data_IF_102881250259
#
_entry.id   IF_102881250259
#
_cell.length_a   1.000
_cell.length_b   1.000
_cell.length_c   1.000
_cell.angle_alpha   90.00
_cell.angle_beta   90.00
_cell.angle_gamma   90.00
#
_symmetry.space_group_name_H-M   'P 1'
#
loop_
_entity.id
_entity.type
_entity.pdbx_description
1 polymer ?
#
# COMPACT_ATOMS: atom_id res chain seq x y z
N UNK A 1 1.28 15.95 -27.26
CA UNK A 1 0.05 16.35 -26.17
C UNK A 1 0.05 15.04 -25.58
N UNK A 2 0.38 15.53 -24.44
CA UNK A 2 0.34 13.88 -23.54
C UNK A 2 -1.11 13.33 -23.32
N UNK A 3 -1.18 12.09 -23.83
CA UNK A 3 -2.86 11.61 -23.70
C UNK A 3 -3.28 11.24 -21.87
N UNK A 4 -4.34 12.08 -21.71
CA UNK A 4 -4.82 11.74 -20.34
C UNK A 4 -5.10 10.85 -19.81
N UNK A 5 -4.17 9.98 -18.89
CA UNK A 5 -3.96 8.55 -18.33
C UNK A 5 -5.35 8.37 -17.70
N UNK A 6 -6.26 7.38 -18.50
CA UNK A 6 -7.62 7.12 -18.12
C UNK A 6 -7.98 6.26 -17.11
N UNK A 7 -7.95 6.09 -16.21
CA UNK A 7 -8.13 5.46 -14.82
C UNK A 7 -9.29 4.76 -14.11
N UNK A 8 -9.83 3.12 -14.07
CA UNK A 8 -10.71 2.68 -13.52
C UNK A 8 -10.70 2.18 -11.86
N UNK A 9 -11.56 2.48 -11.05
CA UNK A 9 -11.12 2.39 -10.04
C UNK A 9 -12.43 1.37 -9.59
N UNK A 10 -11.80 -0.02 -8.87
CA UNK A 10 -12.97 -0.47 -8.09
C UNK A 10 -13.07 -0.59 -6.31
N UNK A 11 -14.11 -0.69 -5.66
CA UNK A 11 -14.41 -0.57 -4.39
C UNK A 11 -14.64 1.52 -4.26
N UNK A 12 -14.98 1.60 -5.45
CA UNK A 12 -15.45 2.79 -5.57
C UNK A 12 -15.59 4.29 -3.96
N UNK A 13 -16.74 3.62 -3.49
CA UNK A 13 -17.74 3.70 -2.75
C UNK A 13 -16.35 3.72 -1.09
N UNK A 14 -15.53 2.58 -1.02
CA UNK A 14 -14.57 3.14 -0.20
C UNK A 14 -13.96 3.68 0.34
N UNK A 15 -13.22 3.89 1.78
CA UNK A 15 -12.26 5.24 1.94
C UNK A 15 -11.01 5.13 1.11
N UNK A 16 -10.65 4.32 0.57
CA UNK A 16 -9.70 4.31 -0.53
C UNK A 16 -10.13 4.81 -2.26
N UNK A 17 -11.23 4.23 -2.65
CA UNK A 17 -11.91 4.24 -3.73
C UNK A 17 -12.15 6.25 -3.58
N UNK A 18 -12.80 6.64 -2.69
CA UNK A 18 -13.09 7.85 -2.40
C UNK A 18 -11.55 9.08 -2.34
N UNK A 19 -10.73 8.42 -1.72
CA UNK A 19 -9.56 9.47 -1.48
C UNK A 19 -8.58 8.99 -3.24
N UNK A 20 -9.34 7.86 -3.92
CA UNK A 20 -8.23 7.36 -5.22
C UNK A 20 -8.93 8.89 -6.26
N UNK A 21 -10.46 8.71 -6.48
CA UNK A 21 -11.26 9.18 -7.12
C UNK A 21 -10.77 10.82 -7.10
N UNK A 22 -10.93 11.31 -5.62
CA UNK A 22 -10.71 12.63 -5.40
C UNK A 22 -9.45 13.18 -5.82
N UNK A 23 -8.35 12.27 -5.60
CA UNK A 23 -6.69 13.15 -6.20
C UNK A 23 -7.03 12.86 -7.71
N UNK A 24 -7.40 11.72 -8.59
CA UNK A 24 -7.71 11.60 -10.08
C UNK A 24 -8.18 12.50 -10.55
N UNK A 25 -9.37 13.32 -9.81
CA UNK A 25 -9.91 14.62 -10.59
C UNK A 25 -9.22 15.88 -10.33
N UNK A 26 -8.50 15.40 -9.13
CA UNK A 26 -7.70 16.82 -8.90
C UNK A 26 -6.39 16.79 -9.78
N UNK A 27 -5.86 16.05 -10.58
CA UNK A 27 -4.81 15.46 -11.27
C UNK A 27 -4.74 16.02 -12.78
N UNK A 28 -4.05 16.69 -13.54
CA UNK A 28 -4.40 17.06 -14.78
C UNK A 28 -3.74 16.46 -15.69
N UNK A 29 -2.88 15.17 -15.04
CA UNK A 29 -2.77 13.95 -16.26
C UNK A 29 -3.35 12.73 -16.37
N UNK A 30 -4.28 13.08 -15.65
CA UNK A 30 -5.15 11.61 -14.80
C UNK A 30 -6.60 11.84 -15.55
N UNK A 31 -7.45 10.76 -15.84
CA UNK A 31 -9.51 11.33 -15.97
C UNK A 31 -9.88 10.04 -15.46
N UNK A 32 -10.54 10.12 -14.61
CA UNK A 32 -11.86 8.94 -14.44
C UNK A 32 -12.65 8.54 -15.30
N UNK A 33 -12.47 6.76 -15.80
CA UNK A 33 -13.04 6.37 -17.04
C UNK A 33 -14.23 5.76 -16.38
N UNK A 34 -13.81 5.03 -15.42
CA UNK A 34 -15.22 4.21 -14.35
C UNK A 34 -15.05 3.97 -13.32
N UNK A 35 -16.18 3.86 -12.44
CA UNK A 35 -16.02 3.38 -11.17
C UNK A 35 -17.23 2.44 -10.59
N UNK A 36 -16.22 1.62 -10.03
CA UNK A 36 -17.29 0.33 -9.83
C UNK A 36 -17.05 -0.24 -8.20
N UNK A 37 -18.61 -0.98 -7.93
CA UNK A 37 -18.83 -0.90 -6.45
C UNK A 37 -19.71 -2.54 -6.91
N UNK A 38 -19.49 -3.72 -5.25
CA UNK A 38 -19.95 -4.64 -5.10
C UNK A 38 -21.79 -4.56 -5.46
N UNK A 39 -22.49 -5.01 -6.55
CA UNK A 39 -23.91 -4.93 -6.80
C UNK A 39 -24.89 -4.74 -5.76
N UNK A 40 -24.33 -4.83 -4.73
CA UNK A 40 -25.32 -4.89 -3.18
C UNK A 40 -25.21 -3.04 -2.74
N UNK A 41 -24.43 -2.73 -3.38
CA UNK A 41 -24.31 -1.25 -3.06
C UNK A 41 -25.66 0.11 -2.87
N UNK A 42 -25.79 0.35 -2.31
CA UNK A 42 -26.79 1.79 -2.63
C UNK A 42 -26.24 2.94 -2.80
N UNK A 43 -25.19 3.15 -3.32
CA UNK A 43 -24.60 3.89 -4.39
C UNK A 43 -24.60 3.55 -6.06
N UNK A 44 -25.05 2.54 -6.19
CA UNK A 44 -24.90 2.21 -7.58
C UNK A 44 -26.07 3.28 -8.25
N UNK A 45 -25.50 4.43 -9.28
CA UNK A 45 -25.99 5.02 -10.09
C UNK A 45 -25.71 6.02 -9.86
N UNK A 46 -25.45 6.67 -8.44
CA UNK A 46 -24.71 7.97 -8.14
C UNK A 46 -23.15 8.32 -8.76
N UNK A 47 -23.18 9.30 -8.88
CA UNK A 47 -22.25 10.17 -9.57
C UNK A 47 -20.91 9.94 -8.23
N UNK A 48 -19.90 9.32 -9.13
CA UNK A 48 -18.93 9.11 -8.39
C UNK A 48 -17.95 9.75 -7.50
N UNK A 49 -18.46 11.32 -7.71
CA UNK A 49 -17.69 12.58 -6.78
C UNK A 49 -18.73 12.74 -5.53
N UNK A 50 -20.18 12.11 -5.28
CA UNK A 50 -20.83 12.04 -4.40
C UNK A 50 -20.18 12.51 -3.23
N UNK A 51 -19.12 11.97 -2.63
CA UNK A 51 -19.00 12.01 -1.34
C UNK A 51 -17.85 13.29 -1.04
N UNK A 52 -17.38 14.06 -2.30
CA UNK A 52 -17.15 15.30 -1.74
C UNK A 52 -17.48 16.53 -2.52
N UNK A 53 -18.70 16.13 -2.78
CA UNK A 53 -19.23 17.50 -3.49
C UNK A 53 -18.98 17.84 -4.95
N UNK A 54 -18.33 16.86 -5.79
CA UNK A 54 -17.76 17.23 -6.87
C UNK A 54 -18.30 16.37 -8.33
N UNK A 55 -19.13 16.97 -9.24
CA UNK A 55 -19.76 15.77 -10.40
C UNK A 55 -18.44 15.62 -11.05
N UNK A 56 -18.62 14.44 -11.27
CA UNK A 56 -17.46 13.92 -12.33
C UNK A 56 -18.41 13.39 -13.65
N UNK A 57 -19.68 12.91 -13.52
CA UNK A 57 -20.34 12.60 -14.68
C UNK A 57 -19.80 10.80 -15.15
N UNK A 58 -19.49 10.53 -13.88
CA UNK A 58 -18.96 8.95 -13.93
C UNK A 58 -19.97 8.39 -12.90
N UNK A 59 -20.67 7.67 -13.35
CA UNK A 59 -21.52 6.91 -12.24
C UNK A 59 -20.96 5.75 -12.07
N UNK A 60 -21.18 5.51 -10.36
CA UNK A 60 -20.96 4.35 -10.23
C UNK A 60 -21.44 2.63 -10.41
N UNK A 61 -20.76 2.19 -10.90
CA UNK A 61 -21.78 0.83 -11.78
C UNK A 61 -21.24 -0.45 -10.77
N UNK A 62 -22.37 -0.90 -10.74
CA UNK A 62 -22.19 -2.77 -10.12
C UNK A 62 -21.00 -4.11 -11.20
N UNK A 63 -20.64 -3.57 -12.25
CA UNK A 63 -20.03 -4.36 -12.86
C UNK A 63 -19.33 -3.98 -14.13
N UNK A 64 -18.23 -4.57 -14.74
CA UNK A 64 -17.50 -3.81 -16.03
C UNK A 64 -18.65 -3.78 -17.22
N UNK A 65 -18.28 -1.90 -17.77
CA UNK A 65 -19.50 -2.21 -19.17
C UNK A 65 -18.17 -1.81 -19.46
N UNK A 66 -18.80 -1.31 -21.12
CA UNK A 66 -17.74 -0.66 -22.35
C UNK A 66 -16.84 0.67 -21.95
N UNK A 67 -17.66 1.03 -21.20
CA UNK A 67 -16.70 2.26 -20.65
C UNK A 67 -15.09 1.55 -19.56
N UNK A 68 -15.22 0.48 -18.69
CA UNK A 68 -14.20 -0.16 -18.37
C UNK A 68 -13.47 -0.53 -19.24
N UNK A 69 -13.43 -0.98 -20.71
CA UNK A 69 -12.69 -1.27 -21.92
C UNK A 69 -11.57 -0.25 -22.31
N UNK A 70 -12.33 1.18 -22.01
CA UNK A 70 -11.08 2.21 -22.41
C UNK A 70 -10.17 2.56 -21.08
N UNK A 71 -10.04 2.52 -20.08
CA UNK A 71 -9.03 2.27 -18.99
C UNK A 71 -8.04 1.68 -19.35
N UNK A 72 -6.63 2.65 -19.32
CA UNK A 72 -5.39 2.47 -19.16
C UNK A 72 -5.15 1.65 -18.37
N UNK A 73 -5.25 1.89 -16.78
CA UNK A 73 -4.97 1.37 -15.61
C UNK A 73 -6.09 0.91 -14.75
N UNK A 74 -6.39 0.10 -14.20
CA UNK A 74 -7.09 -0.04 -13.08
C UNK A 74 -6.64 -0.17 -11.66
N UNK A 75 -6.81 0.75 -10.90
CA UNK A 75 -6.79 0.49 -9.45
C UNK A 75 -8.08 -0.17 -8.12
N UNK A 76 -7.06 -0.86 -7.50
CA UNK A 76 -7.78 -1.85 -6.55
C UNK A 76 -7.38 -1.96 -5.52
N UNK A 77 -8.33 -1.81 -4.11
CA UNK A 77 -7.25 -1.70 -2.53
C UNK A 77 -8.86 -2.24 -2.23
N UNK A 78 -9.61 -3.76 -2.83
CA UNK A 78 -10.77 -4.41 -2.30
C UNK A 78 -10.23 -5.63 -1.67
N UNK A 79 -10.60 -6.79 -2.06
CA UNK A 79 -10.39 -8.03 -1.39
C UNK A 79 -9.71 -8.87 -2.17
N UNK A 80 -8.88 -10.02 -1.91
CA UNK A 80 -8.51 -10.80 -2.50
C UNK A 80 -9.73 -11.68 -3.33
N UNK A 81 -10.05 -11.74 -3.27
CA UNK A 81 -11.39 -12.69 -3.95
C UNK A 81 -11.83 -11.88 -5.02
N UNK A 82 -12.25 -10.74 -5.19
CA UNK A 82 -12.61 -9.47 -6.02
C UNK A 82 -11.44 -9.24 -6.95
N UNK A 83 -10.16 -9.08 -6.58
CA UNK A 83 -9.06 -8.60 -7.16
C UNK A 83 -8.28 -9.73 -8.08
N UNK A 84 -8.43 -10.64 -7.66
CA UNK A 84 -8.38 -11.79 -8.87
C UNK A 84 -9.40 -12.31 -9.62
N UNK A 85 -10.77 -11.95 -9.55
CA UNK A 85 -11.81 -11.12 -11.15
C UNK A 85 -11.14 -10.06 -11.71
N UNK A 86 -11.14 -8.98 -11.02
CA UNK A 86 -10.49 -7.66 -11.71
C UNK A 86 -9.11 -8.01 -12.54
N UNK A 87 -8.25 -8.84 -12.02
CA UNK A 87 -7.22 -9.23 -12.73
C UNK A 87 -7.45 -10.06 -13.66
N UNK A 88 -8.40 -10.92 -13.86
CA UNK A 88 -8.62 -11.93 -14.95
C UNK A 88 -9.01 -11.15 -16.20
N UNK A 89 -10.21 -9.95 -15.37
CA UNK A 89 -10.72 -8.77 -16.69
C UNK A 89 -9.39 -8.15 -17.28
N UNK A 90 -8.64 -7.35 -16.57
CA UNK A 90 -7.38 -6.70 -16.71
C UNK A 90 -6.48 -7.48 -17.75
N UNK A 91 -6.37 -8.76 -17.72
CA UNK A 91 -5.93 -9.18 -18.66
C UNK A 91 -6.64 -9.53 -20.11
N UNK A 92 -7.51 -10.02 -19.84
CA UNK A 92 -8.35 -10.14 -20.73
C UNK A 92 -8.58 -8.92 -22.15
N UNK A 93 -8.54 -7.58 -21.25
CA UNK A 93 -8.40 -6.64 -22.04
C UNK A 93 -7.19 -5.65 -22.18
N UNK A 94 -6.15 -6.07 -21.73
CA UNK A 94 -4.74 -5.43 -21.90
C UNK A 94 -4.61 -4.55 -20.72
N UNK A 95 -5.15 -4.53 -20.24
CA UNK A 95 -5.59 -3.01 -18.82
C UNK A 95 -4.56 -3.92 -17.81
N UNK A 96 -3.86 -2.31 -17.14
CA UNK A 96 -2.47 -1.97 -16.52
C UNK A 96 -3.53 -2.16 -14.94
N UNK A 97 -2.51 -2.82 -14.41
CA UNK A 97 -3.05 -3.11 -13.01
C UNK A 97 -2.50 -2.75 -11.70
N UNK A 98 -2.55 -1.56 -10.67
CA UNK A 98 -2.56 -1.41 -9.86
C UNK A 98 -3.20 -1.77 -8.52
N UNK A 99 -2.21 -2.73 -7.74
CA UNK A 99 -2.91 -3.55 -6.81
C UNK A 99 -2.43 -3.30 -5.53
N UNK A 100 -3.42 -2.70 -4.47
CA UNK A 100 -2.99 -2.22 -3.21
C UNK A 100 -3.90 -3.07 -2.26
N UNK A 101 -4.42 -4.24 -2.84
CA UNK A 101 -5.37 -5.48 -1.72
C UNK A 101 -4.11 -6.22 -1.23
N UNK A 102 -4.25 -6.37 -0.24
CA UNK A 102 -3.68 -7.33 0.90
C UNK A 102 -4.06 -8.52 1.69
N UNK A 103 -3.30 -9.43 1.96
CA UNK A 103 -4.01 -10.60 2.33
C UNK A 103 -3.93 -11.66 1.31
N UNK A 104 -3.63 -11.71 -0.09
CA UNK A 104 -3.16 -13.46 -0.70
C UNK A 104 -2.01 -14.64 0.11
N UNK A 105 -2.82 -15.51 -0.65
CA UNK A 105 -2.53 -16.41 -0.12
C UNK A 105 -1.22 -16.43 -1.05
N UNK A 106 -0.22 -17.92 -0.83
CA UNK A 106 1.02 -17.46 -1.66
C UNK A 106 0.40 -18.18 -3.35
N UNK A 107 -0.34 -18.73 -3.58
CA UNK A 107 -1.07 -19.44 -4.86
C UNK A 107 -1.80 -18.38 -5.66
N UNK A 108 -2.33 -17.32 -5.04
CA UNK A 108 -3.31 -16.09 -5.02
C UNK A 108 -1.58 -15.53 -6.14
N UNK A 109 -0.52 -15.13 -5.15
CA UNK A 109 0.39 -14.48 -5.72
C UNK A 109 0.90 -15.28 -6.67
N UNK A 110 1.42 -16.41 -6.77
CA UNK A 110 1.62 -17.08 -8.33
C UNK A 110 0.88 -16.96 -9.32
N UNK A 111 -0.52 -16.78 -9.11
CA UNK A 111 -1.77 -16.10 -10.03
C UNK A 111 -1.57 -14.89 -10.54
N UNK A 112 -0.84 -13.71 -9.54
CA UNK A 112 -0.64 -12.25 -9.78
C UNK A 112 0.67 -12.04 -10.88
N UNK A 113 1.62 -13.15 -10.55
CA UNK A 113 3.08 -13.42 -11.17
C UNK A 113 2.89 -13.72 -12.13
N UNK A 114 2.16 -14.59 -12.69
CA UNK A 114 1.96 -15.28 -13.91
C UNK A 114 1.34 -14.42 -14.68
N UNK A 115 -0.04 -13.60 -14.01
CA UNK A 115 -0.73 -12.35 -15.21
C UNK A 115 0.24 -11.15 -15.62
N UNK A 116 1.52 -11.12 -14.92
CA UNK A 116 2.35 -10.08 -15.20
C UNK A 116 3.54 -10.20 -16.11
N UNK A 117 3.11 -11.49 -16.51
CA UNK A 117 4.10 -11.82 -17.72
C UNK A 117 2.93 -11.41 -19.08
N UNK A 118 2.03 -10.94 -19.19
CA UNK A 118 1.05 -10.76 -19.82
C UNK A 118 0.70 -8.99 -20.35
N UNK A 119 0.44 -8.11 -18.63
CA UNK A 119 0.18 -7.05 -18.38
C UNK A 119 1.41 -6.36 -17.24
N UNK A 120 1.41 -4.99 -17.26
CA UNK A 120 2.05 -4.45 -16.42
C UNK A 120 1.36 -4.55 -15.28
N UNK A 121 2.06 -5.33 -13.86
CA UNK A 121 0.90 -5.02 -12.71
C UNK A 121 2.10 -4.03 -12.04
N UNK A 122 1.78 -3.17 -10.88
CA UNK A 122 2.20 -2.89 -9.67
C UNK A 122 1.29 -3.23 -8.38
N UNK A 123 1.57 -4.15 -7.85
CA UNK A 123 1.68 -5.06 -6.80
C UNK A 123 2.26 -4.36 -5.50
N UNK A 124 1.53 -3.83 -4.73
CA UNK A 124 2.33 -3.31 -3.16
C UNK A 124 1.34 -3.25 -1.81
N UNK A 125 1.55 -3.82 -0.74
CA UNK A 125 0.93 -3.88 0.22
C UNK A 125 0.56 -2.67 0.94
N UNK A 126 1.58 -1.83 0.54
CA UNK A 126 1.40 0.01 1.05
C UNK A 126 1.81 0.89 -0.17
N UNK A 127 0.66 1.48 -0.44
CA UNK A 127 1.36 2.34 -1.54
C UNK A 127 1.99 3.93 -1.41
N UNK A 128 2.17 4.36 0.24
CA UNK A 128 2.50 5.32 0.75
C UNK A 128 3.93 5.37 0.34
N UNK A 129 4.51 7.00 -0.40
CA UNK A 129 6.05 7.35 -1.11
C UNK A 129 6.48 7.24 -0.13
N UNK A 130 6.59 7.65 1.45
CA UNK A 130 6.88 7.90 2.32
C UNK A 130 7.15 6.86 3.06
N UNK A 131 6.69 5.73 3.40
CA UNK A 131 6.94 4.58 4.23
C UNK A 131 7.43 3.04 2.89
N UNK A 132 7.64 3.87 1.68
CA UNK A 132 8.71 2.80 1.28
C UNK A 132 10.00 3.20 0.90
N UNK A 133 10.15 4.53 0.80
CA UNK A 133 11.11 6.13 1.56
C UNK A 133 12.08 5.16 3.07
N UNK A 134 10.92 4.77 3.97
CA UNK A 134 11.22 4.35 5.17
C UNK A 134 12.21 3.28 5.25
N UNK A 135 11.41 2.30 4.25
CA UNK A 135 11.76 0.94 4.48
C UNK A 135 12.96 1.03 4.07
N UNK A 136 13.47 1.31 2.76
CA UNK A 136 15.08 1.64 2.49
C UNK A 136 15.52 2.02 3.29
N UNK A 137 15.55 3.16 3.73
CA UNK A 137 16.19 3.82 4.67
C UNK A 137 16.42 3.15 5.91
N UNK A 138 15.79 2.63 6.26
CA UNK A 138 15.71 0.99 7.52
C UNK A 138 16.78 -0.05 7.02
N UNK A 139 16.39 -0.74 5.97
CA UNK A 139 17.48 -1.60 5.36
C UNK A 139 18.76 -1.01 5.02
N UNK A 140 19.08 0.13 4.93
CA UNK A 140 20.55 0.53 4.85
C UNK A 140 20.88 1.13 6.41
N UNK A 141 20.01 1.79 7.53
CA UNK A 141 20.72 2.19 8.50
C UNK A 141 20.68 0.83 9.50
N UNK A 142 20.02 -0.48 9.31
CA UNK A 142 20.46 -1.08 9.58
C UNK A 142 21.69 -2.13 9.49
N UNK A 143 22.12 -2.15 7.64
CA UNK A 143 23.23 -2.91 7.53
C UNK A 143 24.67 -2.02 8.24
N UNK A 144 23.98 -1.35 8.83
CA UNK A 144 25.76 -0.28 9.41
C UNK A 144 25.35 -0.51 11.17
N UNK A 145 24.08 -0.02 11.42
CA UNK A 145 23.74 -0.01 13.53
C UNK A 145 23.75 -1.60 13.47
N UNK A 146 23.18 -2.66 13.51
CA UNK A 146 22.43 -3.69 14.09
C UNK A 146 23.33 -4.94 15.02
N UNK A 147 25.37 -4.33 14.88
CA UNK A 147 25.61 -5.17 15.57
C UNK A 147 25.92 -4.00 16.55
N UNK A 148 26.28 -2.89 16.84
CA UNK A 148 26.06 -2.32 18.38
C UNK A 148 24.60 -1.08 18.35
N UNK A 149 24.07 -1.04 17.74
CA UNK A 149 22.39 -1.08 17.62
C UNK A 149 21.26 -1.80 18.89
N UNK A 150 20.54 -1.27 19.94
CA UNK A 150 19.29 -1.67 20.18
C UNK A 150 18.41 -1.32 18.69
N UNK A 151 17.20 -2.65 18.47
CA UNK A 151 16.35 -1.82 17.13
C UNK A 151 14.55 -2.33 18.25
N UNK A 152 14.19 -1.14 18.25
CA UNK A 152 12.81 -1.13 18.44
C UNK A 152 12.04 -0.29 17.75
N UNK A 153 10.52 -1.07 16.67
CA UNK A 153 9.27 -0.75 16.04
C UNK A 153 8.41 0.03 16.66
N UNK A 154 8.22 1.39 17.11
CA UNK A 154 6.95 1.47 17.40
C UNK A 154 6.16 2.41 16.57
N UNK A 155 4.31 1.65 16.58
CA UNK A 155 3.61 2.28 15.74
C UNK A 155 2.55 2.71 16.34
N UNK A 156 1.63 3.93 15.84
CA UNK A 156 0.89 4.00 17.06
C UNK A 156 -0.39 4.34 15.29
N UNK A 157 -1.59 3.70 15.67
CA UNK A 157 -2.63 3.94 14.95
C UNK A 157 -4.32 4.13 15.73
N UNK A 158 -5.10 4.93 15.23
CA UNK A 158 -6.35 5.25 15.53
C UNK A 158 -7.05 3.60 16.76
N UNK A 159 -7.80 4.64 17.48
CA UNK A 159 -8.32 3.49 18.56
C UNK A 159 -9.11 2.10 18.00
N UNK A 160 -9.83 2.43 16.37
CA UNK A 160 -10.43 1.59 16.20
C UNK A 160 -9.99 0.44 14.83
N UNK A 161 -8.40 0.04 15.14
CA UNK A 161 -8.04 -0.67 14.54
C UNK A 161 -7.30 -1.47 15.04
N UNK A 162 -8.29 -3.22 14.34
CA UNK A 162 -8.03 -4.17 15.42
C UNK A 162 -6.83 -5.02 14.68
N UNK A 163 -6.00 -5.27 14.24
CA UNK A 163 -4.34 -5.57 13.95
C UNK A 163 -3.27 -4.93 14.55
N UNK A 164 -2.54 -5.65 15.52
CA UNK A 164 -1.95 -5.44 15.88
C UNK A 164 -0.20 -6.14 15.65
N UNK A 165 0.63 -6.21 15.56
CA UNK A 165 1.25 -4.41 15.13
C UNK A 165 0.45 -4.55 13.59
N UNK A 166 1.17 -3.50 13.15
CA UNK A 166 0.07 -3.39 11.90
C UNK A 166 1.03 -3.99 10.90
N UNK A 167 0.69 -3.84 9.70
CA UNK A 167 1.48 -4.82 8.31
C UNK A 167 2.56 -4.11 7.96
N UNK A 168 2.09 -2.75 8.50
CA UNK A 168 3.39 -1.56 8.27
C UNK A 168 4.32 -1.83 9.23
N UNK A 169 4.20 -1.52 10.60
CA UNK A 169 5.05 -2.28 11.66
C UNK A 169 6.14 -3.82 11.16
N UNK A 170 5.54 -4.72 10.98
CA UNK A 170 5.86 -6.25 10.77
C UNK A 170 6.65 -6.06 9.65
N UNK A 171 6.06 -4.93 8.20
CA UNK A 171 7.30 -5.10 7.19
C UNK A 171 8.44 -4.00 7.33
N UNK A 172 8.64 -3.58 8.50
CA UNK A 172 9.71 -2.38 8.98
C UNK A 172 10.38 -3.58 9.55
N UNK A 173 10.02 -4.22 10.71
CA UNK A 173 10.64 -5.37 11.31
C UNK A 173 11.11 -6.64 10.50
N UNK A 174 10.59 -6.76 9.45
CA UNK A 174 11.15 -7.90 8.09
C UNK A 174 12.50 -7.29 7.51
N UNK A 175 12.46 -5.88 7.20
CA UNK A 175 13.42 -5.14 6.42
C UNK A 175 14.37 -5.04 7.09
N UNK A 176 13.96 -4.91 8.88
CA UNK A 176 15.16 -4.76 9.82
C UNK A 176 15.95 -6.36 9.75
N UNK A 177 15.07 -7.38 9.58
CA UNK A 177 15.76 -8.91 9.94
C UNK A 177 16.21 -9.62 8.68
N UNK A 178 15.54 -9.03 7.65
CA UNK A 178 16.53 -9.32 6.40
C UNK A 178 18.47 -8.95 6.30
N UNK A 179 18.22 -7.63 6.76
CA UNK A 179 19.09 -6.75 6.72
C UNK A 179 20.14 -6.91 7.53
N UNK A 180 20.00 -7.65 8.32
CA UNK A 180 20.45 -7.85 9.99
C UNK A 180 21.06 -9.89 9.92
N UNK A 181 20.43 -10.20 8.95
CA UNK A 181 20.41 -12.03 9.01
C UNK A 181 19.70 -12.15 10.03
N UNK A 182 18.82 -11.63 10.27
CA UNK A 182 17.72 -12.18 11.57
C UNK A 182 16.22 -12.37 10.60
N UNK A 183 15.62 -13.66 11.77
CA UNK A 183 14.04 -13.60 11.36
C UNK A 183 12.97 -13.10 12.27
N UNK A 184 11.84 -12.52 12.31
CA UNK A 184 10.68 -12.07 12.41
C UNK A 184 10.21 -12.88 13.51
N UNK A 185 10.28 -14.13 13.33
CA UNK A 185 9.86 -15.20 14.40
C UNK A 185 10.76 -16.09 15.34
N UNK A 186 12.09 -15.66 15.61
CA UNK A 186 13.38 -15.92 16.52
C UNK A 186 13.77 -14.98 17.24
N UNK A 187 13.35 -13.59 16.25
CA UNK A 187 14.03 -12.60 16.99
C UNK A 187 12.97 -11.52 17.59
N UNK A 188 11.80 -11.44 16.99
CA UNK A 188 10.35 -10.47 17.30
C UNK A 188 9.85 -10.74 18.74
N UNK A 189 10.27 -9.41 19.40
CA UNK A 189 9.34 -9.25 20.71
C UNK A 189 8.41 -8.66 20.88
N UNK A 190 7.07 -8.87 21.01
CA UNK A 190 5.98 -7.82 20.41
C UNK A 190 5.44 -7.93 21.81
N UNK A 191 5.89 -8.07 23.22
CA UNK A 191 5.36 -7.54 24.65
C UNK A 191 6.43 -8.05 25.91
N UNK A 192 6.18 -7.04 26.59
CA UNK A 192 7.12 -6.93 28.08
C UNK A 192 6.48 -6.32 28.69
N UNK A 193 6.01 -6.96 29.48
CA UNK A 193 5.55 -7.41 31.01
C UNK A 193 5.75 -7.90 32.09
N UNK A 194 5.96 -6.71 33.29
CA UNK A 194 6.10 -7.59 34.46
C UNK A 194 8.02 -7.33 34.60
N UNK A 195 8.51 -8.36 36.16
CA UNK A 195 9.92 -8.40 35.11
C UNK A 195 10.11 -8.93 34.45
N UNK A 196 10.94 -9.25 33.83
CA UNK A 196 11.32 -9.45 32.48
C UNK A 196 12.81 -9.68 32.26
N UNK A 197 13.67 -10.46 31.62
CA UNK A 197 14.80 -10.82 31.58
C UNK A 197 15.36 -9.25 30.59
N UNK A 198 16.65 -9.01 31.14
CA UNK A 198 16.96 -7.91 30.01
C UNK A 198 17.03 -8.30 28.26
N UNK A 199 16.63 -7.49 27.64
CA UNK A 199 16.68 -7.82 26.10
C UNK A 199 18.34 -8.07 25.78
N UNK A 200 17.72 -8.47 24.75
CA UNK A 200 19.17 -8.89 23.77
C UNK A 200 19.46 -7.97 22.60
N UNK A 201 21.12 -7.92 22.35
CA UNK A 201 20.90 -7.40 21.00
C UNK A 201 20.25 -8.01 19.81
N UNK A 202 19.91 -8.94 19.77
CA UNK A 202 19.26 -10.03 18.64
C UNK A 202 17.68 -9.09 18.60
N UNK A 203 17.60 -8.88 19.61
CA UNK A 203 15.68 -8.46 19.86
C UNK A 203 15.17 -7.56 18.61
N UNK A 204 14.47 -7.59 17.80
CA UNK A 204 13.66 -6.48 17.02
C UNK A 204 12.29 -6.90 18.33
N UNK A 205 12.58 -5.21 18.80
CA UNK A 205 10.97 -5.07 19.43
C UNK A 205 9.95 -4.31 18.46
N UNK A 206 8.74 -4.47 19.31
CA UNK A 206 7.51 -3.90 19.04
C UNK A 206 6.60 -3.07 20.14
N UNK A 207 5.93 -1.85 19.99
CA UNK A 207 5.72 -0.93 20.84
C UNK A 207 4.39 -0.81 19.63
N UNK A 208 3.01 -1.07 20.30
CA UNK A 208 2.09 -0.84 19.52
C UNK A 208 0.66 -0.09 19.93
N UNK A 209 0.73 1.18 19.86
CA UNK A 209 -0.02 2.16 20.58
C UNK A 209 -1.49 1.96 19.64
N UNK A 210 -2.85 2.72 20.40
CA UNK A 210 -3.80 2.61 19.99
C UNK A 210 -4.71 4.35 20.41
N UNK A 211 -4.98 5.17 19.63
CA UNK A 211 -5.50 6.25 20.65
C UNK A 211 -6.09 7.03 19.48
N UNK A 212 -7.12 7.69 19.99
CA UNK A 212 -7.47 8.97 18.87
C UNK A 212 -8.23 8.78 17.00
N UNK A 213 -8.07 9.30 16.49
CA UNK A 213 -7.64 9.21 15.12
C UNK A 213 -6.87 9.04 14.29
N UNK A 214 -5.57 8.73 14.85
CA UNK A 214 -3.98 9.15 13.94
C UNK A 214 -4.29 7.77 13.01
N UNK A 215 -3.98 7.99 11.71
CA UNK A 215 -3.91 7.33 10.46
C UNK A 215 -2.63 6.38 10.65
N UNK A 216 -2.01 6.65 10.59
CA UNK A 216 -0.72 5.41 11.43
C UNK A 216 0.50 6.33 11.25
N UNK A 217 1.40 6.10 12.74
CA UNK A 217 3.09 6.65 12.75
C UNK A 217 3.87 5.69 12.99
N UNK A 218 4.78 5.62 12.14
CA UNK A 218 5.84 4.36 12.28
C UNK A 218 7.14 4.96 12.31
N UNK A 219 7.68 4.36 13.99
CA UNK A 219 9.25 4.84 13.94
C UNK A 219 10.43 3.68 14.44
N UNK A 220 11.21 3.54 13.79
CA UNK A 220 12.03 2.59 13.59
C UNK A 220 13.52 3.11 14.55
N UNK A 221 13.11 2.82 15.68
CA UNK A 221 14.87 3.58 16.56
C UNK A 221 15.66 2.33 16.83
N UNK A 222 17.21 2.98 16.40
CA UNK A 222 18.31 2.33 16.75
C UNK A 222 18.70 3.00 17.85
N UNK A 223 19.13 2.40 19.09
CA UNK A 223 19.22 2.79 20.50
C UNK A 223 20.77 1.68 20.60
N UNK A 224 22.02 3.41 20.65
CA UNK A 224 22.97 2.89 20.66
C UNK A 224 23.48 3.58 22.35
N UNK A 225 25.04 3.60 22.84
CA UNK A 225 25.41 3.70 24.01
C UNK A 225 25.97 5.49 24.08
N UNK A 226 25.49 5.83 24.05
CA UNK A 226 24.98 7.65 24.05
C UNK A 226 24.39 8.27 23.07
N UNK A 227 24.21 7.30 22.02
CA UNK A 227 22.89 8.08 20.60
C UNK A 227 21.87 7.30 20.80
N UNK A 228 20.66 7.62 19.71
CA UNK A 228 19.76 7.04 19.12
C UNK A 228 19.47 7.97 17.61
N UNK A 229 19.34 6.82 16.45
CA UNK A 229 18.77 7.46 15.37
C UNK A 229 17.14 6.72 15.62
N UNK A 230 16.09 7.73 15.37
CA UNK A 230 15.23 7.45 14.94
C UNK A 230 14.60 8.12 13.42
N UNK A 231 13.96 6.63 12.79
CA UNK A 231 13.32 7.02 11.41
C UNK A 231 12.11 6.89 11.47
N UNK A 232 11.37 7.57 11.30
CA UNK A 232 9.78 8.02 11.67
C UNK A 232 9.52 8.67 10.35
N UNK A 233 8.13 7.78 9.84
CA UNK A 233 7.18 8.29 9.02
C UNK A 233 5.52 8.70 9.86
N UNK A 234 5.06 9.59 9.51
CA UNK A 234 3.60 10.00 10.25
C UNK A 234 2.42 10.47 9.05
N UNK A 235 1.82 9.33 8.99
CA UNK A 235 0.57 9.75 7.97
C UNK A 235 -0.50 10.52 8.48
N UNK A 236 -0.70 11.86 8.03
CA UNK A 236 -1.93 12.59 8.18
C UNK A 236 -3.16 12.08 7.25
N UNK A 237 -2.71 11.74 6.40
CA UNK A 237 -4.22 11.11 5.75
C UNK A 237 -4.12 9.82 4.74
N UNK A 238 -5.64 9.15 4.26
CA UNK A 238 -5.38 8.59 3.33
C UNK A 238 -5.25 8.88 2.11
N UNK A 239 -5.01 10.14 1.79
CA UNK A 239 -4.32 10.82 0.42
C UNK A 239 -2.80 10.27 0.01
N UNK A 240 -2.19 10.16 1.26
CA UNK A 240 -0.93 9.71 1.01
C UNK A 240 -0.69 8.73 0.18
N UNK A 241 -1.72 7.63 0.65
CA UNK A 241 -1.58 6.19 -0.04
C UNK A 241 -2.30 6.22 -1.56
N UNK A 242 -2.90 7.29 -2.09
CA UNK A 242 -3.79 7.59 -3.26
C UNK A 242 -2.91 7.78 -4.22
N UNK A 243 -2.07 8.98 -3.47
CA UNK A 243 -0.93 10.12 -4.40
C UNK A 243 -0.08 8.66 -4.63
N UNK A 244 0.13 8.32 -3.97
CA UNK A 244 1.70 6.80 -4.48
C UNK A 244 0.67 5.95 -5.45
N UNK A 245 -0.39 5.21 -4.96
CA UNK A 245 -1.69 4.79 -6.62
C UNK A 245 -0.94 5.38 -7.64
N UNK A 246 -1.50 6.44 -7.76
CA UNK A 246 -1.58 7.28 -8.92
C UNK A 246 -0.24 7.71 -9.41
N UNK A 247 0.88 7.74 -8.73
CA UNK A 247 2.16 7.19 -9.13
C UNK A 247 2.54 5.83 -9.89
N UNK A 248 2.29 5.02 -9.09
CA UNK A 248 2.40 3.65 -9.75
C UNK A 248 1.45 3.31 -10.82
N UNK A 249 0.01 4.25 -11.43
CA UNK A 249 -0.51 4.18 -12.25
C UNK A 249 0.27 4.82 -13.76
N UNK A 250 0.83 5.98 -13.31
CA UNK A 250 2.18 7.01 -14.37
C UNK A 250 3.13 5.88 -14.60
N UNK A 251 3.90 5.05 -13.48
CA UNK A 251 4.52 4.60 -14.02
C UNK A 251 4.35 3.22 -14.61
N UNK A 252 3.50 2.51 -14.72
CA UNK A 252 2.73 1.07 -15.30
C UNK A 252 2.53 1.38 -16.66
N UNK A 253 1.83 2.99 -16.86
CA UNK A 253 1.26 3.56 -18.44
C UNK A 253 2.49 3.08 -19.34
N UNK A 254 3.47 3.27 -18.88
CA UNK A 254 4.83 3.24 -19.80
C UNK A 254 5.13 1.90 -20.17
N UNK A 255 4.39 0.90 -19.22
CA UNK A 255 5.54 -0.82 -19.43
C UNK A 255 4.15 -1.54 -20.38
N UNK A 256 4.58 -2.03 -20.84
CA UNK A 256 4.05 -3.33 -21.49
C UNK A 256 3.52 -4.68 -20.62
N UNK A 257 4.22 -4.84 -19.95
CA UNK A 257 4.17 -5.88 -19.20
C UNK A 257 5.32 -5.90 -17.54
N UNK A 258 5.20 -6.70 -17.21
CA UNK A 258 5.64 -7.08 -15.79
C UNK A 258 5.34 -6.98 -14.64
N UNK A 259 5.75 -7.32 -13.28
CA UNK A 259 5.62 -7.35 -12.17
C UNK A 259 6.32 -6.19 -11.47
N UNK A 260 5.64 -5.44 -10.87
CA UNK A 260 6.59 -4.08 -10.51
C UNK A 260 5.73 -3.68 -8.68
N UNK A 261 6.95 -3.30 -7.96
CA UNK A 261 6.59 -2.74 -6.55
C UNK A 261 7.07 -1.18 -6.41
N UNK A 262 6.26 -0.41 -5.03
CA UNK A 262 6.60 0.22 -4.93
C UNK A 262 7.96 0.70 -5.03
N UNK A 263 9.19 -0.14 -5.29
CA UNK A 263 10.64 0.41 -5.13
C UNK A 263 10.85 0.19 -6.41
N UNK A 264 9.89 -0.17 -7.36
CA UNK A 264 10.54 0.04 -8.73
C UNK A 264 10.08 1.61 -9.22
N UNK A 265 8.79 1.67 -8.50
CA UNK A 265 7.72 3.20 -9.40
C UNK A 265 9.07 4.45 -8.33
N UNK A 266 9.20 4.41 -6.91
CA UNK A 266 10.47 5.02 -6.72
C UNK A 266 11.87 5.34 -7.49
N UNK A 267 12.13 4.38 -8.38
CA UNK A 267 13.70 3.87 -8.23
C UNK A 267 14.35 3.90 -7.22
N UNK A 268 13.67 3.42 -6.02
CA UNK A 268 14.77 2.56 -4.93
C UNK A 268 15.76 1.55 -4.99
N UNK A 269 15.20 0.61 -5.95
CA UNK A 269 16.18 -0.66 -6.37
C UNK A 269 17.37 -0.24 -6.68
N UNK A 270 19.01 -0.50 -5.96
CA UNK A 270 19.86 -0.26 -6.75
C UNK A 270 20.43 -1.61 -7.62
#
# INVERSE_FOLDING_TARGET
>A
MSDTLNILIVGATGKMGQALIQEIVSDKLTKLCGAMEHKDSSFIGHDAGHFFGTKTNIDIKAGFDDSATAADVLIDFTRPSASLEYLAYCRNHKIKYVLGTTGFSDKEKEIIEDASNEIAICFAPNMSVGVNLLLSLVETATKVLHEDFDIEIIETHHKDKVDAPSGTAIGLGEAVALSSNRTIAEHGVFQREGVVAPRQRSDIGFSTIRGGDVVGDHTVLYAGDGERIELTHKAGSRKTFAKGALRAAKFIATKSHGLFDMRDVLNLKS
#
